data_IF_327864488533
#
_entry.id   IF_327864488533
#
_cell.length_a   1.000
_cell.length_b   1.000
_cell.length_c   1.000
_cell.angle_alpha   90.00
_cell.angle_beta   90.00
_cell.angle_gamma   90.00
#
_symmetry.space_group_name_H-M   'P 1'
#
loop_
_entity.id
_entity.type
_entity.pdbx_description
1 polymer ?
#
# COMPACT_ATOMS: atom_id res chain seq x y z
N UNK A 1 18.54 2.24 -17.94
CA UNK A 1 18.58 1.70 -16.62
C UNK A 1 16.81 0.96 -16.23
N UNK A 2 17.19 -0.30 -15.59
CA UNK A 2 16.14 -1.12 -15.55
C UNK A 2 15.85 -0.59 -13.82
N UNK A 3 14.62 0.18 -13.94
CA UNK A 3 14.26 0.89 -12.56
C UNK A 3 14.09 -0.03 -11.48
N UNK A 4 14.54 -0.42 -10.47
CA UNK A 4 14.54 -1.93 -9.49
C UNK A 4 13.07 -1.77 -8.92
N UNK A 5 12.67 -2.59 -9.76
CA UNK A 5 10.50 -2.96 -9.75
C UNK A 5 10.43 -3.48 -8.61
N UNK A 6 11.53 -3.70 -7.68
CA UNK A 6 11.31 -4.75 -5.95
C UNK A 6 10.25 -4.23 -5.48
N UNK A 7 10.73 -2.69 -5.30
CA UNK A 7 9.58 -1.48 -4.54
C UNK A 7 8.61 -0.48 -4.93
N UNK A 8 7.60 -0.78 -4.43
CA UNK A 8 6.32 0.63 -5.01
C UNK A 8 6.52 1.45 -4.42
N UNK A 9 6.04 3.06 -4.73
CA UNK A 9 6.12 3.52 -3.81
C UNK A 9 5.15 4.76 -4.25
N UNK A 10 4.31 5.17 -3.60
CA UNK A 10 3.01 5.98 -3.57
C UNK A 10 3.62 7.80 -2.43
N UNK A 11 3.50 8.45 -3.37
CA UNK A 11 3.39 10.08 -2.94
C UNK A 11 2.33 10.33 -1.95
N UNK A 12 2.25 10.67 -1.04
CA UNK A 12 0.49 11.11 -0.32
C UNK A 12 1.01 12.34 -0.65
N UNK A 13 -0.65 12.74 -0.88
CA UNK A 13 -0.80 13.86 -1.44
C UNK A 13 -2.08 14.89 -0.24
N UNK A 14 -2.50 14.23 0.81
CA UNK A 14 -2.81 14.84 2.14
C UNK A 14 -2.25 15.56 3.06
N UNK A 15 -1.97 15.95 3.95
CA UNK A 15 -1.40 16.65 5.07
C UNK A 15 -1.26 15.17 5.92
N UNK A 16 0.00 15.65 6.88
CA UNK A 16 0.65 14.78 7.54
C UNK A 16 -0.52 14.50 8.37
N UNK A 17 -1.14 15.52 9.19
CA UNK A 17 -2.29 15.18 10.67
C UNK A 17 -3.47 14.58 10.08
N UNK A 18 -3.96 14.75 8.39
CA UNK A 18 -5.01 13.80 7.61
C UNK A 18 -4.39 12.14 7.72
N UNK A 19 -3.23 12.23 7.21
CA UNK A 19 -2.77 11.16 7.37
C UNK A 19 -2.54 10.44 8.85
N UNK A 20 -2.47 10.92 9.90
CA UNK A 20 -2.65 10.14 11.03
C UNK A 20 -4.08 9.63 11.51
N UNK A 21 -4.95 10.78 11.35
CA UNK A 21 -6.52 10.25 11.21
C UNK A 21 -6.53 8.89 10.49
N UNK A 22 -6.13 9.02 9.26
CA UNK A 22 -6.85 8.22 8.10
C UNK A 22 -5.85 6.99 8.35
N UNK A 23 -4.70 6.89 8.50
CA UNK A 23 -3.57 5.55 8.02
C UNK A 23 -3.93 5.24 9.54
N UNK A 24 -4.62 3.63 9.56
CA UNK A 24 -4.35 2.61 10.65
C UNK A 24 -3.79 1.65 9.38
N UNK A 25 -2.70 0.85 9.51
CA UNK A 25 -2.04 -0.51 9.38
C UNK A 25 -2.88 -1.19 9.01
N UNK A 26 -3.90 -1.91 9.95
CA UNK A 26 -4.93 -2.72 9.99
C UNK A 26 -5.87 -2.14 8.80
N UNK A 27 -6.34 -1.24 8.85
CA UNK A 27 -7.71 -0.88 7.97
C UNK A 27 -6.83 -0.71 6.52
N UNK A 28 -5.47 -0.21 6.50
CA UNK A 28 -5.09 -0.36 4.74
C UNK A 28 -5.03 -1.93 4.40
N UNK A 29 -4.08 -2.67 5.02
CA UNK A 29 -4.09 -3.95 4.79
C UNK A 29 -5.78 -4.92 4.54
N UNK A 30 -6.96 -4.79 5.57
CA UNK A 30 -8.57 -4.33 5.33
C UNK A 30 -8.85 -4.52 3.62
N UNK A 31 -8.70 -2.75 3.40
CA UNK A 31 -8.85 -2.02 2.45
C UNK A 31 -8.51 -2.86 1.04
N UNK A 32 -7.06 -3.22 0.84
CA UNK A 32 -6.71 -3.73 0.00
C UNK A 32 -6.90 -5.51 -0.32
N UNK A 33 -6.96 -6.29 1.10
CA UNK A 33 -7.54 -7.71 0.83
C UNK A 33 -9.11 -7.40 0.85
N UNK A 34 -10.31 -6.87 0.71
CA UNK A 34 -11.34 -6.35 0.21
C UNK A 34 -11.41 -6.79 -1.08
N UNK A 35 -10.39 -5.00 -1.77
CA UNK A 35 -10.33 -4.55 -3.11
C UNK A 35 -9.85 -5.88 -4.03
N UNK A 36 -8.60 -6.97 -3.42
CA UNK A 36 -8.23 -8.47 -4.10
C UNK A 36 -9.04 -9.67 -4.29
N UNK A 37 -9.98 -9.85 -2.98
CA UNK A 37 -10.21 -10.94 -3.02
C UNK A 37 -11.98 -11.13 -2.33
N UNK A 38 -12.17 -9.65 -2.50
CA UNK A 38 -13.57 -9.42 -2.08
C UNK A 38 -14.00 -9.99 -0.30
N UNK A 39 -13.30 -9.70 0.40
CA UNK A 39 -13.18 -10.47 1.86
C UNK A 39 -12.35 -9.35 2.64
N UNK A 40 -13.16 -8.93 4.32
CA UNK A 40 -12.43 -8.42 5.08
C UNK A 40 -11.31 -9.16 5.69
N UNK A 41 -9.65 -8.70 5.61
CA UNK A 41 -8.75 -8.89 6.30
C UNK A 41 -8.94 -9.25 7.52
N UNK A 42 -8.78 -10.57 7.75
CA UNK A 42 -8.59 -11.58 8.73
C UNK A 42 -7.10 -11.76 9.42
N UNK A 43 -6.40 -11.04 10.98
CA UNK A 43 -5.17 -10.82 11.31
C UNK A 43 -4.05 -12.04 11.32
N UNK A 44 -5.10 -13.36 10.60
CA UNK A 44 -4.27 -14.72 10.31
C UNK A 44 -4.18 -14.50 9.16
N UNK A 45 -4.56 -13.65 7.89
CA UNK A 45 -4.77 -13.67 6.25
C UNK A 45 -2.92 -13.51 5.69
N UNK A 46 -2.37 -14.41 5.22
CA UNK A 46 -1.19 -14.22 4.83
C UNK A 46 -0.72 -12.67 4.10
N UNK A 47 -0.11 -11.86 4.01
CA UNK A 47 -0.10 -10.78 3.33
C UNK A 47 1.67 -11.08 2.64
N UNK A 48 1.35 -11.05 1.31
CA UNK A 48 2.76 -11.52 0.54
C UNK A 48 3.93 -9.82 0.70
N UNK A 49 3.14 -8.69 1.15
CA UNK A 49 3.83 -7.47 1.21
C UNK A 49 4.28 -6.90 2.36
N UNK A 50 5.45 -5.98 2.52
CA UNK A 50 5.80 -5.44 3.60
C UNK A 50 5.11 -3.86 3.29
N UNK A 51 4.46 -3.49 4.32
CA UNK A 51 4.34 -1.61 3.90
C UNK A 51 4.70 -1.03 5.18
N UNK A 52 5.32 0.10 4.43
CA UNK A 52 5.90 1.20 5.40
C UNK A 52 5.56 2.82 5.22
N UNK A 53 5.08 3.23 6.29
CA UNK A 53 4.66 4.49 5.85
C UNK A 53 5.37 5.00 6.60
N UNK A 54 6.14 6.46 5.75
CA UNK A 54 7.42 7.46 5.87
C UNK A 54 6.48 8.87 6.39
N UNK A 55 6.12 8.85 7.28
CA UNK A 55 5.38 10.98 7.74
C UNK A 55 6.83 11.50 7.55
N UNK A 56 7.54 11.40 7.34
CA UNK A 56 8.84 12.79 6.78
C UNK A 56 8.38 12.86 5.45
N UNK A 57 8.79 12.00 4.73
CA UNK A 57 8.86 12.17 3.23
C UNK A 57 7.45 12.16 2.55
N UNK A 58 6.33 11.69 3.63
CA UNK A 58 4.84 11.64 3.00
C UNK A 58 5.18 10.37 2.10
N UNK A 59 5.72 9.75 1.98
CA UNK A 59 5.62 8.01 1.13
C UNK A 59 5.32 6.97 1.99
N UNK A 60 4.48 6.04 1.46
CA UNK A 60 4.34 4.78 1.57
C UNK A 60 4.92 4.14 0.08
N UNK A 61 5.62 2.51 1.01
CA UNK A 61 6.25 1.89 0.58
C UNK A 61 5.91 0.75 0.77
N UNK A 62 6.01 -0.14 -0.25
CA UNK A 62 5.50 -1.44 -0.51
C UNK A 62 6.68 -2.16 -0.85
N UNK A 63 7.16 -3.67 -0.54
CA UNK A 63 8.00 -4.75 -0.80
C UNK A 63 7.09 -5.68 -0.98
N UNK A 64 7.24 -7.15 -1.93
CA UNK A 64 7.46 -8.50 -1.56
C UNK A 64 8.23 -8.92 -0.48
N UNK A 65 7.68 -9.76 0.06
CA UNK A 65 7.92 -10.68 1.29
C UNK A 65 9.15 -11.57 0.47
N UNK A 66 9.02 -12.24 -0.88
CA UNK A 66 9.80 -13.04 -1.44
C UNK A 66 10.49 -12.38 -1.91
N UNK A 67 10.79 -11.16 -1.95
CA UNK A 67 12.05 -10.49 -3.13
C UNK A 67 11.69 -10.21 -4.45
N UNK A 68 10.59 -10.73 -5.20
CA UNK A 68 10.15 -10.86 -6.51
C UNK A 68 9.88 -9.44 -7.04
N UNK A 69 10.00 -8.82 -8.02
CA UNK A 69 9.39 -7.81 -8.75
C UNK A 69 8.00 -7.57 -8.55
N UNK A 70 7.38 -6.45 -8.43
CA UNK A 70 5.84 -6.18 -8.79
C UNK A 70 5.66 -6.26 -10.49
N UNK A 71 4.80 -7.03 -10.87
CA UNK A 71 4.00 -7.23 -11.89
C UNK A 71 3.32 -5.87 -12.46
N UNK A 72 3.00 -5.67 -13.86
CA UNK A 72 2.86 -4.37 -14.22
C UNK A 72 0.91 -4.26 -13.66
N UNK A 73 0.16 -5.48 -13.27
CA UNK A 73 -1.06 -5.34 -13.08
C UNK A 73 -1.52 -5.39 -11.20
N UNK A 74 -0.23 -5.46 -10.52
CA UNK A 74 0.15 -4.99 -9.26
C UNK A 74 0.27 -3.76 -8.90
N UNK A 75 1.01 -2.85 -9.81
CA UNK A 75 1.36 -1.80 -9.78
C UNK A 75 0.36 -1.03 -9.98
N UNK A 76 -0.36 -1.47 -11.30
CA UNK A 76 -1.83 -0.68 -11.51
C UNK A 76 -2.93 -0.58 -10.69
N UNK A 77 -3.00 -2.46 -9.86
CA UNK A 77 -3.61 -2.10 -8.41
C UNK A 77 -3.49 -0.94 -7.39
N UNK A 78 -2.35 -0.93 -7.20
CA UNK A 78 -1.97 0.00 -6.30
C UNK A 78 -2.20 1.53 -6.33
N UNK A 79 -1.81 1.61 -7.50
CA UNK A 79 -2.15 3.48 -8.18
C UNK A 79 -3.65 3.09 -7.85
N UNK A 80 -4.49 2.63 -8.59
CA UNK A 80 -5.95 2.98 -8.69
C UNK A 80 -6.41 2.83 -7.04
N UNK A 81 -6.02 1.68 -5.66
CA UNK A 81 -6.43 1.77 -4.33
C UNK A 81 -6.20 2.88 -3.55
N UNK A 82 -4.73 3.21 -3.40
CA UNK A 82 -3.96 4.03 -2.59
C UNK A 82 -4.60 5.63 -2.36
N UNK A 83 -5.02 5.88 -3.83
CA UNK A 83 -5.91 7.02 -3.87
C UNK A 83 -7.10 7.21 -3.19
N UNK A 84 -7.86 5.82 -3.03
CA UNK A 84 -9.18 5.96 -2.07
C UNK A 84 -8.72 6.25 -0.81
N UNK A 85 -7.85 5.95 0.01
CA UNK A 85 -7.41 5.42 0.51
C UNK A 85 -6.76 6.94 1.48
N UNK A 86 -5.98 7.62 0.75
CA UNK A 86 -5.15 9.15 1.47
C UNK A 86 -5.85 9.89 0.67
N UNK A 87 -6.88 10.42 -0.65
CA UNK A 87 -7.09 11.76 -1.21
C UNK A 87 -8.66 11.69 -1.52
N UNK A 88 -9.48 10.76 -0.31
CA UNK A 88 -10.78 10.79 0.13
C UNK A 88 -10.99 12.49 0.32
#
# INVERSE_FOLDING_TARGET
MKKNRMVYSYKILISKEAVREKYELYSLKNHMMYRLYGYTYNPYDRINYTIKLSLKEMVLTMTKKDGSPFSANEWAFFDRILPEIFED
#
